data_IF_828892641754
#
_entry.id   IF_828892641754
#
_cell.length_a   1.000
_cell.length_b   1.000
_cell.length_c   1.000
_cell.angle_alpha   90.00
_cell.angle_beta   90.00
_cell.angle_gamma   90.00
#
_symmetry.space_group_name_H-M   'P 1'
#
loop_
_entity.id
_entity.type
_entity.pdbx_description
1 polymer ?
#
# COMPACT_ATOMS: atom_id res chain seq x y z
N UNK A 1 -15.23 -10.82 -4.89
CA UNK A 1 -14.62 -11.55 -4.14
C UNK A 1 -14.96 -11.59 -2.58
N UNK A 2 -16.01 -11.73 -1.87
CA UNK A 2 -15.54 -11.52 -0.05
C UNK A 2 -14.71 -13.00 -0.31
N UNK A 3 -13.82 -12.66 0.47
CA UNK A 3 -13.46 -13.89 1.38
C UNK A 3 -13.92 -14.19 2.52
N UNK A 4 -14.80 -15.20 2.87
CA UNK A 4 -15.29 -15.95 3.53
C UNK A 4 -14.06 -17.15 4.28
N UNK A 5 -13.15 -16.37 5.02
CA UNK A 5 -11.99 -17.33 5.33
C UNK A 5 -12.57 -17.57 6.92
N UNK A 6 -13.48 -18.15 7.23
CA UNK A 6 -14.75 -18.82 8.07
C UNK A 6 -14.04 -20.42 8.56
N UNK A 7 -12.42 -20.30 8.61
CA UNK A 7 -12.22 -22.10 8.81
C UNK A 7 -12.63 -22.08 10.61
N UNK A 8 -12.02 -23.66 10.85
CA UNK A 8 -12.79 -23.80 12.41
C UNK A 8 -11.30 -23.09 13.02
N UNK A 9 -11.85 -22.99 14.49
CA UNK A 9 -11.25 -22.83 15.58
C UNK A 9 -10.02 -23.65 15.72
N UNK A 10 -8.57 -23.88 14.99
CA UNK A 10 -7.80 -24.84 15.62
C UNK A 10 -7.16 -24.59 16.98
N UNK A 11 -6.96 -25.91 17.68
CA UNK A 11 -6.10 -25.28 18.97
C UNK A 11 -4.43 -24.86 18.88
N UNK A 12 -4.18 -24.11 19.72
CA UNK A 12 -2.71 -23.26 19.43
C UNK A 12 -1.80 -24.20 18.82
N UNK A 13 -1.73 -25.48 19.94
CA UNK A 13 -0.83 -26.45 20.03
C UNK A 13 -0.64 -27.05 18.59
N UNK A 14 -1.41 -27.06 18.04
CA UNK A 14 -0.97 -28.08 16.48
C UNK A 14 -0.03 -27.04 14.82
N UNK A 15 -0.07 -25.61 15.76
CA UNK A 15 0.50 -25.18 14.38
C UNK A 15 1.89 -24.92 14.83
N UNK A 16 2.24 -24.74 16.65
CA UNK A 16 3.46 -25.01 16.55
C UNK A 16 4.60 -25.68 16.12
N UNK A 17 4.22 -27.36 15.99
CA UNK A 17 5.08 -28.56 15.61
C UNK A 17 4.79 -29.09 14.44
N UNK A 18 4.42 -27.59 13.34
CA UNK A 18 4.46 -28.08 12.09
C UNK A 18 5.59 -26.02 11.71
N UNK A 19 5.92 -25.47 12.63
CA UNK A 19 6.83 -24.46 12.59
C UNK A 19 8.32 -25.06 11.72
N UNK A 20 8.66 -24.03 11.09
CA UNK A 20 9.91 -24.18 10.54
C UNK A 20 10.72 -25.38 9.55
N UNK A 21 10.04 -25.39 8.61
CA UNK A 21 10.71 -25.88 7.33
C UNK A 21 10.69 -24.64 6.01
N UNK A 22 11.90 -23.91 6.27
CA UNK A 22 11.83 -23.83 5.17
C UNK A 22 11.82 -23.67 3.98
N UNK A 23 10.80 -24.05 3.49
CA UNK A 23 10.30 -25.36 2.10
C UNK A 23 11.33 -24.57 1.19
N UNK A 24 12.17 -25.28 0.07
CA UNK A 24 13.10 -25.15 -0.82
C UNK A 24 12.97 -23.46 -1.57
N UNK A 25 13.79 -22.89 -1.78
CA UNK A 25 13.76 -21.63 -2.84
C UNK A 25 12.34 -21.76 -3.94
N UNK A 26 11.56 -20.47 -4.06
CA UNK A 26 10.64 -20.22 -4.23
C UNK A 26 10.63 -19.72 -6.04
N UNK A 27 10.46 -20.12 -6.89
CA UNK A 27 10.58 -18.96 -8.47
C UNK A 27 9.49 -18.03 -8.56
N UNK A 28 10.61 -16.97 -9.06
CA UNK A 28 9.89 -15.73 -8.97
C UNK A 28 8.30 -15.59 -9.46
N UNK A 29 7.93 -15.82 -10.81
CA UNK A 29 7.14 -15.62 -11.02
C UNK A 29 5.81 -16.91 -10.88
N UNK A 30 6.69 -18.28 -11.39
CA UNK A 30 5.78 -18.92 -10.98
C UNK A 30 5.21 -20.03 -10.18
N UNK A 31 5.87 -18.96 -8.61
CA UNK A 31 4.90 -19.71 -7.52
C UNK A 31 4.66 -18.78 -6.87
N UNK A 32 4.41 -17.61 -7.06
CA UNK A 32 3.65 -16.22 -6.91
C UNK A 32 2.80 -15.38 -7.51
N UNK A 33 2.45 -15.65 -8.87
CA UNK A 33 2.28 -15.05 -9.65
C UNK A 33 0.68 -15.52 -9.60
N UNK A 34 -0.38 -14.40 -9.62
CA UNK A 34 -1.89 -13.95 -9.81
C UNK A 34 -2.40 -13.04 -10.67
N UNK A 35 -3.51 -13.30 -10.86
CA UNK A 35 -4.48 -12.20 -11.39
C UNK A 35 -5.77 -12.05 -10.93
N UNK A 36 -6.74 -11.12 -10.86
CA UNK A 36 -7.90 -10.74 -10.38
C UNK A 36 -8.15 -10.06 -11.34
N UNK A 37 -9.22 -10.28 -11.61
CA UNK A 37 -10.76 -8.96 -12.15
C UNK A 37 -11.23 -8.46 -11.39
N UNK A 38 -12.09 -7.03 -11.28
CA UNK A 38 -12.63 -6.21 -10.70
C UNK A 38 -13.90 -5.68 -11.25
N UNK A 39 -14.81 -6.77 -12.10
CA UNK A 39 -15.79 -6.42 -13.27
C UNK A 39 -16.92 -5.53 -12.90
N UNK A 40 -16.19 -4.17 -13.11
CA UNK A 40 -16.83 -2.85 -13.15
C UNK A 40 -17.96 -2.75 -14.20
N UNK A 41 -17.84 -3.37 -15.01
CA UNK A 41 -18.70 -3.02 -16.81
C UNK A 41 -20.14 -4.17 -16.41
N UNK A 42 -19.95 -5.25 -15.77
CA UNK A 42 -20.68 -6.70 -15.83
C UNK A 42 -21.71 -6.60 -14.58
N UNK A 43 -21.08 -6.10 -13.29
CA UNK A 43 -21.34 -6.25 -11.61
C UNK A 43 -21.57 -4.69 -11.48
N UNK A 44 -22.80 -3.87 -11.81
CA UNK A 44 -23.68 -2.81 -11.07
C UNK A 44 -23.66 -2.66 -9.88
N UNK A 45 -24.22 -3.80 -9.18
CA UNK A 45 -23.92 -3.44 -7.21
C UNK A 45 -22.43 -3.51 -7.03
N UNK A 46 -21.72 -4.39 -7.44
CA UNK A 46 -20.61 -3.46 -7.05
C UNK A 46 -18.96 -2.64 -7.49
N UNK A 47 -19.87 -2.53 -8.65
CA UNK A 47 -19.67 -0.75 -9.24
C UNK A 47 -19.97 0.44 -8.37
N UNK A 48 -20.92 0.52 -7.67
CA UNK A 48 -21.28 1.64 -7.01
C UNK A 48 -20.50 1.87 -5.68
N UNK A 49 -19.62 0.54 -5.35
CA UNK A 49 -18.50 0.41 -4.17
C UNK A 49 -17.15 1.33 -4.77
N UNK A 50 -17.39 1.52 -5.79
CA UNK A 50 -16.08 1.98 -6.53
C UNK A 50 -16.11 3.20 -7.52
N UNK A 51 -17.37 3.72 -7.30
CA UNK A 51 -17.58 4.81 -8.15
C UNK A 51 -17.59 6.45 -6.71
N UNK A 52 -17.18 7.28 -7.20
CA UNK A 52 -16.87 8.54 -6.58
C UNK A 52 -18.09 9.74 -6.32
N UNK A 53 -18.61 10.20 -5.58
CA UNK A 53 -19.46 10.93 -5.92
C UNK A 53 -19.35 12.12 -7.09
N UNK A 54 -18.25 12.29 -7.88
CA UNK A 54 -17.89 12.81 -8.79
C UNK A 54 -18.28 11.96 -10.14
N UNK A 55 -18.21 10.81 -10.13
CA UNK A 55 -18.48 9.78 -11.16
C UNK A 55 -17.17 9.66 -11.77
N UNK A 56 -16.03 9.46 -10.56
CA UNK A 56 -14.52 8.63 -11.14
C UNK A 56 -14.47 7.78 -10.25
N UNK A 57 -13.22 6.61 -10.18
CA UNK A 57 -13.43 5.54 -9.09
C UNK A 57 -12.51 6.12 -7.88
N UNK A 58 -13.06 5.73 -6.99
CA UNK A 58 -12.82 5.44 -5.63
C UNK A 58 -11.32 4.53 -5.48
N UNK A 59 -10.49 5.66 -5.75
CA UNK A 59 -8.96 5.31 -5.49
C UNK A 59 -9.02 4.21 -4.07
N UNK A 60 -9.44 5.01 -3.21
CA UNK A 60 -9.57 4.12 -1.87
C UNK A 60 -10.23 2.85 -1.46
N UNK A 61 -11.21 2.85 -2.19
CA UNK A 61 -11.38 1.03 -2.66
C UNK A 61 -10.88 0.76 -3.34
N UNK A 62 -10.18 0.83 -4.25
CA UNK A 62 -9.25 -0.01 -4.97
C UNK A 62 -7.57 -0.05 -4.15
N UNK A 63 -6.89 0.75 -3.39
CA UNK A 63 -5.95 0.57 -2.40
C UNK A 63 -6.15 -0.41 -1.52
N UNK A 64 -7.74 -0.18 -0.87
CA UNK A 64 -7.92 -1.98 0.25
C UNK A 64 -7.78 -2.93 -0.83
N UNK A 65 -8.50 -3.39 -2.04
CA UNK A 65 -7.83 -4.27 -2.97
C UNK A 65 -6.78 -4.75 -2.97
N UNK A 66 -5.79 -4.13 -3.79
CA UNK A 66 -4.40 -4.01 -3.48
C UNK A 66 -3.77 -4.97 -2.92
N UNK A 67 -4.00 -3.96 -1.51
CA UNK A 67 -3.44 -4.84 -0.08
C UNK A 67 -3.57 -5.75 -0.03
N UNK A 68 -5.44 -6.37 -0.10
CA UNK A 68 -6.15 -7.59 0.13
C UNK A 68 -5.07 -8.68 -1.32
N UNK A 69 -4.54 -8.16 -2.14
CA UNK A 69 -4.09 -8.63 -3.18
C UNK A 69 -2.34 -8.98 -2.88
N UNK A 70 -1.74 -7.80 -2.61
CA UNK A 70 -0.70 -8.18 -1.68
C UNK A 70 -0.40 -9.51 -0.70
N UNK A 71 -1.33 -9.49 0.30
CA UNK A 71 -1.44 -10.44 1.09
C UNK A 71 -1.30 -11.79 0.30
N UNK A 72 -2.44 -11.79 -0.77
CA UNK A 72 -2.72 -13.05 -1.38
C UNK A 72 -1.30 -13.15 -2.18
N UNK A 73 -0.72 -12.67 -2.78
CA UNK A 73 0.59 -12.67 -3.15
C UNK A 73 1.80 -13.32 -2.39
N UNK A 74 1.52 -12.83 -1.46
CA UNK A 74 2.73 -13.25 -0.51
C UNK A 74 2.24 -14.85 0.33
N UNK A 75 0.82 -15.31 0.75
CA UNK A 75 0.43 -16.56 1.16
C UNK A 75 0.84 -17.36 -0.41
N UNK A 76 0.57 -17.00 -1.68
CA UNK A 76 1.10 -18.11 -2.75
C UNK A 76 2.36 -18.45 -2.35
N UNK A 77 3.28 -17.42 -2.15
CA UNK A 77 4.60 -17.40 -2.27
C UNK A 77 4.71 -18.52 -0.88
N UNK A 78 4.33 -18.34 -0.29
CA UNK A 78 4.24 -18.96 1.22
C UNK A 78 4.04 -20.04 1.30
N UNK A 79 2.77 -20.78 0.03
CA UNK A 79 2.41 -22.07 0.10
C UNK A 79 3.07 -23.48 0.16
N UNK A 80 2.87 -24.24 1.46
CA UNK A 80 3.40 -25.35 1.87
C UNK A 80 2.80 -26.53 1.31
N UNK A 81 3.15 -27.40 -0.15
CA UNK A 81 2.48 -28.58 -0.59
C UNK A 81 2.79 -29.86 0.43
N UNK A 82 3.46 -29.97 1.31
CA UNK A 82 2.73 -30.83 2.76
C UNK A 82 1.86 -30.30 3.40
N UNK A 83 1.57 -29.33 3.87
CA UNK A 83 0.29 -28.63 4.84
C UNK A 83 -1.17 -28.99 4.43
N UNK A 84 -1.57 -29.97 4.51
CA UNK A 84 -2.86 -30.34 4.93
C UNK A 84 -4.21 -28.92 4.12
N UNK A 85 -5.03 -29.57 3.00
CA UNK A 85 -5.82 -28.49 2.77
C UNK A 85 -6.90 -27.53 3.99
N UNK A 86 -7.13 -28.48 5.07
CA UNK A 86 -7.91 -27.99 6.10
C UNK A 86 -7.16 -26.87 7.15
N UNK A 87 -6.14 -26.71 6.96
CA UNK A 87 -4.77 -26.53 8.31
C UNK A 87 -4.54 -25.06 7.38
N UNK A 88 -4.89 -23.69 8.13
CA UNK A 88 -4.84 -22.34 7.88
C UNK A 88 -3.54 -21.97 7.78
N UNK A 89 -3.20 -21.50 7.21
CA UNK A 89 -1.61 -21.06 7.37
C UNK A 89 -1.26 -20.36 8.48
N UNK A 90 0.16 -20.98 8.53
CA UNK A 90 0.87 -20.18 10.37
C UNK A 90 1.20 -18.90 10.30
N UNK A 91 1.48 -18.41 8.73
CA UNK A 91 1.95 -17.05 8.74
C UNK A 91 0.57 -15.63 9.07
N UNK A 92 1.11 -15.14 9.52
CA UNK A 92 0.46 -13.57 10.02
C UNK A 92 0.99 -12.76 8.90
N UNK A 93 0.68 -12.39 7.57
CA UNK A 93 1.23 -11.67 7.02
C UNK A 93 0.43 -10.22 7.07
N UNK A 94 1.35 -8.78 7.33
CA UNK A 94 1.11 -7.77 7.87
C UNK A 94 1.89 -6.76 6.46
N UNK A 95 1.01 -6.23 6.20
CA UNK A 95 1.64 -4.46 5.59
C UNK A 95 2.54 -3.80 6.31
N UNK A 96 3.68 -3.75 6.19
CA UNK A 96 4.76 -2.67 6.66
C UNK A 96 5.13 -1.36 5.85
N UNK A 97 4.89 -1.11 4.34
CA UNK A 97 5.37 -0.07 3.48
C UNK A 97 4.55 -0.49 2.16
N UNK A 98 4.20 1.07 1.83
CA UNK A 98 3.65 1.01 0.51
C UNK A 98 4.35 1.59 -0.03
N UNK A 99 5.04 1.89 -0.99
CA UNK A 99 5.45 2.64 -1.88
C UNK A 99 4.60 3.56 -2.34
N UNK A 100 5.79 4.53 -3.30
CA UNK A 100 4.64 5.65 -4.23
C UNK A 100 3.51 5.04 -4.75
N UNK A 101 2.33 5.31 -4.92
CA UNK A 101 1.85 5.37 -5.98
C UNK A 101 0.69 6.44 -6.95
N UNK A 102 1.00 5.89 -7.86
CA UNK A 102 0.60 7.21 -9.37
C UNK A 102 -0.86 7.08 -10.07
N UNK A 103 -1.69 7.52 -9.81
CA UNK A 103 -2.73 6.98 -10.30
C UNK A 103 -2.73 8.28 -11.64
N UNK A 104 -1.51 8.93 -12.12
CA UNK A 104 -2.10 9.88 -13.17
C UNK A 104 -1.09 10.56 -14.12
N UNK A 105 -0.74 9.00 -14.80
CA UNK A 105 -0.14 8.85 -15.49
C UNK A 105 -0.88 8.45 -17.08
N UNK A 106 -1.61 9.67 -17.58
CA UNK A 106 -2.12 9.45 -19.12
C UNK A 106 -3.70 8.70 -18.70
N UNK A 107 -3.55 8.16 -18.38
CA UNK A 107 -5.01 7.24 -18.31
C UNK A 107 -6.25 7.55 -16.84
N UNK A 108 -6.97 8.17 -17.48
CA UNK A 108 -7.98 7.98 -16.38
C UNK A 108 -9.07 6.91 -15.94
N UNK A 109 -8.99 6.52 -15.04
CA UNK A 109 -9.55 5.86 -14.50
C UNK A 109 -10.90 5.24 -14.26
N UNK A 110 -11.50 5.16 -15.57
CA UNK A 110 -13.35 4.74 -15.53
C UNK A 110 -14.10 4.29 -14.80
N UNK A 111 -15.11 4.34 -13.74
CA UNK A 111 -15.69 3.13 -12.94
C UNK A 111 -16.51 3.14 -13.74
N UNK A 112 -16.84 2.73 -15.39
CA UNK A 112 -17.43 1.69 -15.88
C UNK A 112 -16.96 0.31 -16.90
N UNK A 113 -15.56 0.44 -16.12
CA UNK A 113 -14.45 -0.67 -16.98
C UNK A 113 -14.01 -1.64 -15.96
N UNK A 114 -13.50 -2.65 -16.58
CA UNK A 114 -13.23 -3.43 -15.80
C UNK A 114 -11.62 -2.77 -15.01
N UNK A 115 -11.31 -3.91 -13.90
CA UNK A 115 -9.64 -3.33 -13.55
C UNK A 115 -9.14 -4.38 -13.44
N UNK A 116 -7.93 -5.34 -13.86
CA UNK A 116 -7.38 -6.46 -13.91
C UNK A 116 -5.99 -5.76 -12.87
N UNK A 117 -5.87 -6.45 -11.66
CA UNK A 117 -4.78 -6.95 -10.52
C UNK A 117 -3.82 -8.13 -11.07
N UNK A 118 -2.95 -7.84 -11.52
CA UNK A 118 -2.01 -8.72 -12.15
C UNK A 118 -0.28 -8.69 -10.67
N UNK A 119 0.04 -9.80 -10.38
CA UNK A 119 1.20 -9.10 -9.72
C UNK A 119 1.71 -10.75 -9.13
N UNK A 120 2.81 -10.56 -8.30
CA UNK A 120 4.08 -11.66 -8.26
C UNK A 120 4.69 -11.13 -6.74
N UNK A 121 5.28 -12.16 -6.18
CA UNK A 121 6.52 -11.48 -5.02
C UNK A 121 8.12 -11.08 -6.08
N UNK A 122 8.50 -9.67 -5.97
CA UNK A 122 9.42 -9.55 -6.51
C UNK A 122 10.52 -9.50 -6.25
N UNK A 123 10.89 -9.84 -4.65
CA UNK A 123 11.62 -9.99 -3.46
C UNK A 123 11.63 -10.34 -2.63
N UNK A 124 11.95 -11.53 -1.78
CA UNK A 124 12.07 -12.16 -0.11
C UNK A 124 13.53 -11.72 0.46
N UNK A 125 13.28 -10.86 1.75
CA UNK A 125 14.19 -11.05 2.53
C UNK A 125 14.44 -12.66 3.44
N UNK A 126 14.52 -12.03 4.65
CA UNK A 126 14.28 -12.92 6.07
C UNK A 126 13.10 -13.15 6.54
N UNK A 127 12.26 -11.89 6.68
CA UNK A 127 11.08 -11.84 7.31
C UNK A 127 9.85 -10.83 6.58
N UNK A 128 10.96 -10.49 5.23
CA UNK A 128 9.83 -9.48 4.51
C UNK A 128 9.76 -9.91 3.16
N UNK A 129 8.58 -9.62 2.50
CA UNK A 129 8.48 -9.76 0.89
C UNK A 129 7.88 -8.55 0.14
N UNK A 130 8.60 -8.14 -0.99
CA UNK A 130 8.47 -7.05 -2.24
C UNK A 130 7.28 -7.94 -2.78
N UNK A 131 6.19 -7.39 -3.06
CA UNK A 131 4.72 -7.58 -3.83
C UNK A 131 4.56 -6.72 -4.84
N UNK A 132 4.97 -7.02 -5.94
CA UNK A 132 4.61 -5.94 -7.40
C UNK A 132 2.84 -6.24 -7.87
N UNK A 133 2.48 -5.61 -8.01
CA UNK A 133 1.24 -5.44 -8.27
C UNK A 133 1.16 -4.64 -9.87
N UNK A 134 0.92 -4.90 -10.39
CA UNK A 134 0.48 -4.15 -12.58
C UNK A 134 -1.08 -4.03 -12.33
N UNK A 135 -1.80 -2.69 -12.39
CA UNK A 135 -2.72 -2.24 -12.48
C UNK A 135 -3.41 -2.03 -14.38
N UNK A 136 -4.29 -2.34 -14.58
CA UNK A 136 -4.35 -2.40 -15.36
C UNK A 136 -5.76 -2.38 -15.85
N UNK A 137 -6.28 -1.63 -17.12
CA UNK A 137 -8.19 -1.02 -17.00
C UNK A 137 -8.29 -1.60 -18.49
N UNK A 138 -9.59 -2.30 -18.80
CA UNK A 138 -9.91 -2.79 -19.93
C UNK A 138 -10.52 -1.37 -20.71
N UNK A 139 -10.41 -1.25 -21.68
CA UNK A 139 -10.91 -0.15 -23.01
C UNK A 139 -10.48 -0.17 -24.03
N UNK A 140 -11.60 -0.26 -25.40
CA UNK A 140 -11.44 -0.89 -26.52
C UNK A 140 -10.92 -1.83 -26.90
N UNK A 141 -10.95 -2.66 -26.31
CA UNK A 141 -10.58 -4.19 -26.13
C UNK A 141 -9.59 -4.36 -26.07
N UNK A 142 -8.44 -3.77 -25.47
CA UNK A 142 -7.48 -3.97 -25.04
C UNK A 142 -7.11 -3.63 -23.05
N UNK A 143 -6.32 -4.36 -22.70
CA UNK A 143 -5.90 -4.23 -21.25
C UNK A 143 -4.60 -2.65 -21.45
N UNK A 144 -5.24 -1.74 -20.93
CA UNK A 144 -4.29 -0.10 -20.97
C UNK A 144 -3.67 -0.35 -19.35
N UNK A 145 -2.28 -0.42 -19.03
CA UNK A 145 -1.69 -0.12 -17.69
C UNK A 145 -1.54 1.07 -17.12
N UNK A 146 -2.68 1.15 -16.11
CA UNK A 146 -2.73 2.36 -15.22
C UNK A 146 -1.71 2.86 -14.25
N UNK A 147 -1.05 1.96 -13.46
CA UNK A 147 -0.40 2.13 -12.49
C UNK A 147 0.42 0.76 -11.73
N UNK A 148 1.32 1.28 -11.33
CA UNK A 148 2.35 -0.03 -10.75
C UNK A 148 2.71 0.27 -9.52
N UNK A 149 1.80 -0.82 -8.29
CA UNK A 149 1.97 -0.43 -7.29
C UNK A 149 2.73 -1.78 -6.51
N UNK A 150 3.65 -1.32 -5.50
CA UNK A 150 4.69 -2.13 -4.68
C UNK A 150 4.68 -1.79 -3.34
N UNK A 151 4.28 -3.09 -2.80
CA UNK A 151 3.90 -3.55 -1.66
C UNK A 151 5.12 -4.25 -0.48
N UNK A 152 5.36 -3.97 0.52
CA UNK A 152 6.60 -4.39 1.47
C UNK A 152 5.61 -5.41 2.46
N UNK A 153 5.19 -6.85 2.41
CA UNK A 153 4.81 -7.02 3.51
C UNK A 153 5.63 -8.00 4.66
N UNK A 154 5.32 -7.93 5.75
CA UNK A 154 6.29 -8.43 6.55
C UNK A 154 5.49 -9.81 6.93
N UNK A 155 5.96 -11.04 7.28
CA UNK A 155 5.69 -12.62 7.82
C UNK A 155 5.73 -12.42 9.09
N UNK A 156 4.87 -12.90 10.05
CA UNK A 156 4.97 -12.62 11.87
C UNK A 156 4.89 -14.41 12.31
N UNK A 157 5.01 -14.74 13.05
CA UNK A 157 4.70 -15.92 13.50
C UNK A 157 3.33 -16.12 13.78
N UNK A 158 2.68 -17.32 14.17
CA UNK A 158 0.83 -17.12 14.55
C UNK A 158 0.58 -16.27 15.97
N UNK A 159 1.70 -16.40 16.85
CA UNK A 159 1.16 -16.15 17.85
C UNK A 159 1.39 -14.39 18.10
N UNK A 160 2.38 -14.03 16.92
CA UNK A 160 2.50 -12.66 16.54
C UNK A 160 3.70 -11.82 17.13
N UNK A 161 4.35 -12.87 18.11
CA UNK A 161 5.68 -12.55 19.00
C UNK A 161 6.45 -11.92 18.14
N UNK A 162 7.13 -12.47 16.89
CA UNK A 162 8.01 -11.96 16.24
C UNK A 162 8.05 -12.39 14.84
N UNK A 163 9.35 -12.15 13.97
CA UNK A 163 9.42 -12.33 12.67
C UNK A 163 9.60 -13.66 12.13
N UNK A 164 8.40 -14.03 11.21
CA UNK A 164 8.76 -15.35 11.09
C UNK A 164 9.66 -15.56 9.21
N UNK A 165 10.03 -16.48 9.48
CA UNK A 165 11.38 -16.98 8.01
C UNK A 165 10.00 -17.08 6.87
N UNK A 166 10.47 -16.88 5.85
CA UNK A 166 10.25 -16.74 4.58
C UNK A 166 11.10 -17.23 3.15
N UNK A 167 10.35 -18.19 2.44
CA UNK A 167 10.99 -18.70 1.64
C UNK A 167 11.80 -18.04 0.52
N UNK A 168 13.28 -18.20 0.52
CA UNK A 168 13.91 -17.02 0.00
C UNK A 168 13.58 -17.59 -1.77
N UNK A 169 13.56 -16.51 -2.50
CA UNK A 169 12.85 -16.37 -3.90
C UNK A 169 14.34 -16.50 -4.75
N UNK A 170 14.40 -17.22 -5.92
CA UNK A 170 15.15 -18.03 -7.16
C UNK A 170 14.80 -17.13 -8.30
N UNK A 171 15.73 -15.98 -8.91
CA UNK A 171 15.38 -15.88 -10.48
C UNK A 171 15.87 -16.81 -10.94
N UNK A 172 15.31 -17.59 -11.82
CA UNK A 172 16.00 -18.37 -12.95
C UNK A 172 15.86 -17.27 -14.63
N UNK A 173 15.19 -16.95 -15.07
CA UNK A 173 15.67 -15.68 -16.57
C UNK A 173 16.29 -15.00 -16.31
N UNK A 174 16.86 -14.19 -17.11
CA UNK A 174 17.65 -13.15 -17.63
C UNK A 174 16.52 -11.48 -17.22
N UNK A 175 15.31 -12.39 -16.84
CA UNK A 175 13.74 -11.39 -16.45
C UNK A 175 14.08 -10.74 -15.05
N UNK A 176 13.55 -12.44 -14.58
CA UNK A 176 13.30 -12.23 -13.16
C UNK A 176 14.65 -11.65 -12.35
N UNK A 177 16.09 -11.93 -12.91
CA UNK A 177 17.23 -11.49 -12.18
C UNK A 177 17.37 -10.32 -12.26
N UNK A 178 16.50 -9.38 -13.21
CA UNK A 178 16.53 -7.84 -13.52
C UNK A 178 15.39 -7.16 -12.46
N UNK A 179 14.09 -8.18 -12.20
CA UNK A 179 12.86 -7.87 -11.25
C UNK A 179 13.57 -7.78 -9.71
N UNK A 180 14.52 -9.16 -9.29
CA UNK A 180 15.28 -9.39 -8.27
C UNK A 180 16.02 -8.20 -7.53
N UNK A 181 17.01 -8.11 -8.66
CA UNK A 181 17.66 -6.49 -8.53
C UNK A 181 17.24 -5.67 -8.14
N UNK A 182 16.10 -5.05 -8.96
CA UNK A 182 15.15 -3.94 -9.23
C UNK A 182 14.65 -3.69 -7.69
N UNK A 183 14.05 -4.81 -6.75
CA UNK A 183 13.53 -5.03 -5.31
C UNK A 183 15.09 -4.82 -4.48
N UNK A 184 16.67 -5.35 -4.70
CA UNK A 184 17.21 -4.87 -3.94
C UNK A 184 17.58 -3.62 -3.59
N UNK A 185 17.78 -2.94 -5.03
CA UNK A 185 17.67 -1.63 -4.98
C UNK A 185 16.49 -0.81 -3.93
N UNK A 186 15.52 -1.10 -4.93
CA UNK A 186 14.00 -0.63 -3.74
C UNK A 186 14.60 -0.71 -2.54
N UNK A 187 15.14 -1.96 -2.04
CA UNK A 187 15.36 -1.82 -0.42
C UNK A 187 15.94 -1.17 0.01
N UNK A 188 17.04 -0.69 -0.88
CA UNK A 188 18.38 0.11 -0.38
C UNK A 188 17.68 1.37 -0.65
N UNK A 189 17.15 2.18 -1.47
CA UNK A 189 16.46 3.16 -1.56
C UNK A 189 15.33 3.61 -0.56
N UNK A 190 14.80 3.04 0.22
CA UNK A 190 13.71 3.26 1.21
C UNK A 190 14.84 3.22 2.56
N UNK A 191 16.02 2.28 2.77
CA UNK A 191 16.65 2.84 3.49
C UNK A 191 17.44 4.02 3.97
N UNK A 192 17.37 4.85 2.40
CA UNK A 192 18.38 5.96 2.49
C UNK A 192 17.57 7.09 2.63
N UNK A 193 16.04 6.82 2.32
CA UNK A 193 15.33 8.01 2.87
C UNK A 193 14.94 8.01 4.29
N UNK A 194 14.23 6.34 4.72
CA UNK A 194 14.59 6.09 6.51
C UNK A 194 15.92 7.08 7.01
N UNK A 195 16.83 7.33 6.66
CA UNK A 195 17.99 8.23 6.87
C UNK A 195 18.17 9.70 6.78
N UNK A 196 17.44 9.91 5.82
CA UNK A 196 17.36 11.35 5.37
C UNK A 196 15.70 11.94 6.30
N UNK A 197 15.49 11.09 6.75
CA UNK A 197 14.59 11.22 7.99
C UNK A 197 14.98 12.85 9.38
N UNK A 198 14.05 14.10 8.72
CA UNK A 198 14.20 15.21 9.90
C UNK A 198 14.65 15.08 10.75
N UNK A 199 13.71 13.54 11.56
CA UNK A 199 14.53 13.57 13.16
C UNK A 199 16.07 12.79 13.47
N UNK A 200 16.33 12.96 12.40
CA UNK A 200 17.72 12.64 12.13
C UNK A 200 18.69 13.33 11.47
N UNK A 201 18.92 14.01 10.46
CA UNK A 201 19.52 15.02 9.81
C UNK A 201 18.45 16.32 9.68
N UNK A 202 19.23 17.68 9.73
CA UNK A 202 18.67 18.68 9.83
C UNK A 202 18.37 19.17 8.51
N UNK A 203 17.51 19.97 8.19
CA UNK A 203 17.55 20.36 6.97
C UNK A 203 18.54 20.93 5.97
N UNK A 204 18.86 20.48 5.02
CA UNK A 204 19.97 21.28 4.12
C UNK A 204 19.84 22.83 3.35
N UNK A 205 21.23 23.32 2.85
CA UNK A 205 21.32 24.54 2.63
C UNK A 205 19.84 24.64 1.78
N UNK A 206 19.74 24.49 0.63
CA UNK A 206 18.54 24.71 0.00
C UNK A 206 17.26 24.56 0.75
N UNK A 207 16.83 24.02 1.46
CA UNK A 207 15.28 23.60 2.33
C UNK A 207 15.86 24.73 3.44
N UNK A 208 16.90 25.32 4.10
CA UNK A 208 16.74 26.51 5.10
C UNK A 208 17.08 27.88 3.81
N UNK A 209 17.39 27.65 2.85
CA UNK A 209 17.06 29.45 1.99
C UNK A 209 15.99 28.98 1.68
N UNK A 210 14.91 28.50 1.24
CA UNK A 210 13.50 28.10 0.64
C UNK A 210 12.63 28.64 2.21
N UNK A 211 12.86 27.73 3.35
CA UNK A 211 12.31 28.09 4.50
C UNK A 211 11.96 29.90 4.35
N UNK A 212 13.54 30.41 4.84
CA UNK A 212 14.05 31.58 5.18
C UNK A 212 13.17 32.51 3.84
N UNK A 213 13.01 31.91 3.02
CA UNK A 213 12.42 32.55 1.42
C UNK A 213 10.99 33.00 2.01
N UNK A 214 10.10 31.89 2.28
CA UNK A 214 9.02 31.71 2.40
C UNK A 214 8.35 32.68 3.58
N UNK A 215 9.24 32.42 4.64
CA UNK A 215 9.15 32.95 5.89
C UNK A 215 9.25 34.91 5.38
N UNK A 216 10.25 35.11 4.80
CA UNK A 216 10.55 36.64 4.34
C UNK A 216 9.11 37.18 3.35
N UNK A 217 8.37 36.40 2.76
CA UNK A 217 7.31 36.44 1.67
C UNK A 217 6.14 36.85 2.78
N UNK A 218 6.23 36.04 3.79
CA UNK A 218 5.12 36.74 4.86
C UNK A 218 5.17 37.68 6.04
N UNK A 219 6.63 37.96 5.83
CA UNK A 219 6.81 39.27 6.61
C UNK A 219 6.71 40.37 6.46
N UNK A 220 6.26 41.58 7.15
CA UNK A 220 6.22 43.00 6.81
C UNK A 220 7.19 43.61 7.43
N UNK A 221 8.11 44.60 6.29
CA UNK A 221 9.72 45.06 6.78
C UNK A 221 9.53 45.77 6.88
N UNK A 222 8.21 47.10 7.60
CA UNK A 222 8.09 47.83 7.95
C UNK A 222 7.40 47.92 9.49
N UNK A 223 6.99 47.03 9.66
CA UNK A 223 6.72 46.63 11.11
C UNK A 223 7.79 45.93 12.38
N UNK A 224 8.99 45.72 11.43
CA UNK A 224 9.99 45.12 12.29
C UNK A 224 9.22 43.57 13.02
N UNK A 225 7.89 43.18 12.82
CA UNK A 225 7.30 42.34 13.28
C UNK A 225 6.89 41.07 12.84
N UNK A 226 7.13 40.19 13.49
CA UNK A 226 6.87 39.27 13.09
C UNK A 226 5.77 38.21 13.31
N UNK A 227 4.83 38.96 13.71
CA UNK A 227 3.53 39.02 14.14
C UNK A 227 2.52 39.46 12.90
N UNK A 228 2.84 40.19 12.13
CA UNK A 228 2.04 40.31 10.68
C UNK A 228 2.18 39.40 9.71
N UNK A 229 1.57 38.11 9.55
CA UNK A 229 1.49 37.91 8.79
C UNK A 229 0.64 37.98 7.26
N UNK A 230 1.22 38.83 6.53
CA UNK A 230 0.33 38.48 5.08
C UNK A 230 0.34 37.61 4.58
N UNK A 231 -0.78 36.62 4.60
CA UNK A 231 -1.04 35.73 3.94
C UNK A 231 -0.85 35.85 2.18
N UNK A 232 0.05 34.77 1.41
CA UNK A 232 0.20 35.37 0.36
C UNK A 232 -1.13 34.80 -0.51
N UNK A 233 -1.24 35.44 -1.75
CA UNK A 233 -2.39 35.52 -3.12
C UNK A 233 -2.41 34.11 -2.94
N UNK A 234 -4.00 33.61 -3.18
CA UNK A 234 -4.10 32.20 -3.43
C UNK A 234 -4.15 30.96 -2.34
N UNK A 235 -3.64 31.41 -0.98
CA UNK A 235 -2.85 30.39 0.50
C UNK A 235 -3.67 30.88 1.50
N UNK A 236 -4.01 29.85 2.53
CA UNK A 236 -4.97 29.81 3.38
C UNK A 236 -3.86 29.27 4.57
N UNK A 237 -3.81 29.33 5.67
CA UNK A 237 -3.57 28.99 6.89
C UNK A 237 -3.76 27.39 7.06
N UNK A 238 -2.73 26.62 7.27
CA UNK A 238 -2.78 25.24 7.46
C UNK A 238 -3.66 24.86 8.44
N UNK A 239 -3.95 25.72 9.37
CA UNK A 239 -4.64 25.93 10.80
C UNK A 239 -6.31 25.88 10.44
N UNK A 240 -6.52 26.54 9.78
CA UNK A 240 -7.65 26.80 9.34
C UNK A 240 -8.41 25.41 8.01
N UNK A 241 -7.33 24.20 7.50
CA UNK A 241 -7.51 23.48 6.73
C UNK A 241 -7.14 22.41 7.14
N UNK A 242 -7.64 22.25 8.23
CA UNK A 242 -7.93 20.76 9.37
C UNK A 242 -8.53 19.48 9.34
N UNK A 243 -8.58 18.19 9.03
CA UNK A 243 -9.74 17.17 9.44
C UNK A 243 -9.19 16.20 9.91
N UNK A 244 -9.74 15.60 10.63
CA UNK A 244 -9.79 14.86 11.45
C UNK A 244 -10.63 13.72 12.10
N UNK A 245 -10.52 12.76 11.23
CA UNK A 245 -11.56 11.53 11.94
C UNK A 245 -10.85 10.51 12.57
N UNK A 246 -11.97 10.65 13.56
CA UNK A 246 -12.29 8.81 14.48
C UNK A 246 -13.04 7.59 13.95
N UNK A 247 -12.56 6.91 13.57
CA UNK A 247 -12.75 5.39 13.28
C UNK A 247 -13.09 4.42 14.45
N UNK A 248 -13.95 3.63 14.95
CA UNK A 248 -14.18 2.22 15.64
C UNK A 248 -13.42 1.25 14.67
N UNK A 249 -12.32 0.40 14.72
CA UNK A 249 -12.60 -0.78 14.40
C UNK A 249 -12.67 -1.98 14.71
N UNK A 250 -13.86 -2.29 14.09
CA UNK A 250 -14.88 -3.56 14.36
C UNK A 250 -14.05 -4.78 14.05
N UNK A 251 -14.71 -6.35 14.30
CA UNK A 251 -13.83 -7.59 13.73
C UNK A 251 -14.36 -7.21 12.47
N UNK A 252 -14.79 -6.77 11.66
CA UNK A 252 -14.78 -6.90 10.25
C UNK A 252 -13.32 -6.51 9.63
N UNK A 253 -12.86 -5.62 10.23
CA UNK A 253 -11.40 -4.79 9.91
C UNK A 253 -10.35 -5.45 10.35
N UNK A 254 -10.43 -6.53 10.80
CA UNK A 254 -9.31 -7.22 11.47
C UNK A 254 -8.95 -8.75 10.78
N UNK A 255 -7.75 -8.90 10.30
CA UNK A 255 -7.53 -10.19 9.95
C UNK A 255 -7.78 -11.30 10.76
N UNK A 256 -7.23 -12.77 10.92
CA UNK A 256 -7.86 -13.61 11.76
C UNK A 256 -7.09 -13.50 12.75
N UNK A 257 -5.51 -12.83 12.85
CA UNK A 257 -4.49 -12.61 13.75
C UNK A 257 -4.64 -11.16 14.66
N UNK A 258 -6.12 -10.98 14.58
CA UNK A 258 -6.83 -9.76 15.01
C UNK A 258 -5.87 -8.32 15.08
N UNK A 259 -5.43 -8.27 13.62
CA UNK A 259 -4.44 -7.48 13.48
C UNK A 259 -5.29 -6.16 12.48
N UNK A 260 -5.50 -5.34 12.08
CA UNK A 260 -6.08 -4.61 11.35
C UNK A 260 -5.66 -4.49 9.99
N UNK A 261 -6.48 -4.28 8.66
CA UNK A 261 -6.29 -4.67 7.41
C UNK A 261 -5.29 -3.37 7.60
N UNK A 262 -3.96 -3.30 6.06
CA UNK A 262 -3.35 -2.20 5.89
C UNK A 262 -4.36 -1.29 5.03
N UNK A 263 -4.97 -2.01 3.72
CA UNK A 263 -5.65 -1.71 2.96
C UNK A 263 -7.09 -0.63 3.95
N UNK A 264 -7.30 -0.86 4.70
CA UNK A 264 -8.42 -0.60 5.24
C UNK A 264 -7.99 0.63 6.08
N UNK A 265 -7.00 0.87 6.73
CA UNK A 265 -6.22 2.03 6.82
C UNK A 265 -5.44 3.03 6.07
N UNK A 266 -5.33 2.74 5.12
CA UNK A 266 -5.06 3.50 3.73
C UNK A 266 -6.55 4.61 2.85
N UNK A 267 -7.10 3.47 3.00
CA UNK A 267 -8.52 4.05 2.38
C UNK A 267 -9.03 5.00 3.42
N UNK A 268 -8.94 5.08 4.43
CA UNK A 268 -9.75 6.09 5.49
C UNK A 268 -8.60 7.28 5.35
N UNK A 269 -7.25 6.82 5.63
CA UNK A 269 -6.10 8.18 5.44
C UNK A 269 -6.06 9.01 3.83
N UNK A 270 -6.07 7.95 2.93
CA UNK A 270 -6.95 8.72 1.44
C UNK A 270 -7.59 9.19 1.44
N UNK A 271 -8.84 9.11 1.99
CA UNK A 271 -10.10 9.29 1.51
C UNK A 271 -10.52 10.98 2.11
N UNK A 272 -10.01 10.84 4.11
CA UNK A 272 -9.51 12.32 4.62
C UNK A 272 -8.79 13.38 4.01
N UNK A 273 -7.51 12.48 3.63
CA UNK A 273 -6.62 13.56 2.77
C UNK A 273 -7.30 14.13 1.36
N UNK A 274 -8.07 13.52 0.96
CA UNK A 274 -9.06 13.93 -0.45
C UNK A 274 -9.85 15.09 0.08
N UNK A 275 -10.36 14.37 0.98
CA UNK A 275 -11.86 16.11 1.62
C UNK A 275 -11.17 17.30 1.85
N UNK A 276 -9.71 16.79 2.85
CA UNK A 276 -8.89 18.00 3.37
C UNK A 276 -8.42 19.10 2.16
N UNK A 277 -8.02 18.38 0.44
CA UNK A 277 -7.78 19.07 -0.59
C UNK A 277 -8.73 19.39 -1.08
N UNK A 278 -9.86 18.89 -0.98
CA UNK A 278 -11.05 19.19 -1.62
C UNK A 278 -12.08 20.10 -1.36
N UNK A 279 -11.79 20.04 0.02
CA UNK A 279 -12.29 22.01 1.08
C UNK A 279 -10.96 22.51 0.76
N UNK A 280 -9.97 22.76 0.49
CA UNK A 280 -9.15 23.55 0.44
C UNK A 280 -9.14 24.23 -1.17
N UNK A 281 -9.39 23.62 -2.50
CA UNK A 281 -8.92 23.70 -3.73
C UNK A 281 -10.04 23.28 -4.65
N UNK A 282 -11.05 22.36 -4.03
CA UNK A 282 -11.82 21.21 -4.93
C UNK A 282 -11.06 20.30 -5.71
N UNK A 283 -10.10 20.45 -5.60
CA UNK A 283 -8.40 19.19 -6.07
C UNK A 283 -9.07 17.62 -5.46
N UNK A 284 -9.09 17.16 -6.40
CA UNK A 284 -8.44 15.38 -6.52
C UNK A 284 -6.95 15.05 -6.27
N UNK A 285 -6.93 14.56 -4.96
CA UNK A 285 -5.40 14.16 -4.63
C UNK A 285 -5.31 12.31 -5.52
N UNK A 286 -4.16 12.43 -6.31
CA UNK A 286 -4.00 11.67 -7.59
C UNK A 286 -2.54 10.80 -7.26
N UNK A 287 -2.12 10.91 -6.47
CA UNK A 287 -0.53 10.57 -5.74
C UNK A 287 -0.86 9.87 -4.44
N UNK A 288 -0.62 8.38 -3.84
CA UNK A 288 -0.09 8.49 -2.87
C UNK A 288 1.04 8.35 -2.07
N UNK A 289 1.58 8.88 -1.33
CA UNK A 289 3.32 8.74 -1.23
C UNK A 289 3.56 7.92 -0.48
N UNK A 290 4.73 7.41 -0.35
CA UNK A 290 5.13 6.03 0.41
C UNK A 290 4.57 6.20 2.00
N UNK A 291 3.95 4.96 2.36
CA UNK A 291 3.36 5.32 3.63
C UNK A 291 4.31 3.90 4.49
N UNK A 292 4.28 4.14 5.58
CA UNK A 292 5.40 2.90 6.23
C UNK A 292 3.92 2.66 7.39
N UNK A 293 3.77 1.49 7.81
CA UNK A 293 3.07 1.33 9.11
C UNK A 293 4.01 1.11 10.03
N UNK A 294 3.97 1.71 11.16
CA UNK A 294 4.45 1.69 12.41
C UNK A 294 3.82 0.55 13.37
N UNK A 295 4.42 -0.62 14.11
CA UNK A 295 4.24 -1.30 14.47
C UNK A 295 3.88 -0.63 16.05
#
# INVERSE_FOLDING_TARGET
>A
MRAEVLGPVFRQEDCIQNQMLIQGPRLLEMDSFDSAIIPLESEVRLREKYVTFLGGVRVGRLLEDLDVFAVWLCYKHLENPRQKEDMPSPYSIVTALVDRIDFNHGVMLRPDRDIRLSGHVSWAGRSSMEAIIKVEQFNEGEWHQVTRAVFVMVARDPLNQGSALVNPLVPETPEEKRIFQAGEINKLHRRVIQQESLFRVPPNESEKSLVHEVFMSMANPEQLSFASKKVPENSVWMEDHKLKNLIICHPEHRNRFKKVFGGFLMRQAYELGWACAFTYRSVVCVIIPSTMFLE
#
